data_IF_328394776063
#
_entry.id   IF_328394776063
#
_cell.length_a   1.000
_cell.length_b   1.000
_cell.length_c   1.000
_cell.angle_alpha   90.00
_cell.angle_beta   90.00
_cell.angle_gamma   90.00
#
_symmetry.space_group_name_H-M   'P 1'
#
loop_
_entity.id
_entity.type
_entity.pdbx_description
1 polymer ?
#
# COMPACT_ATOMS: atom_id res chain seq x y z
N UNK A 1 1.62 0.89 -17.54
CA UNK A 1 3.12 0.84 -17.33
C UNK A 1 2.64 -0.20 -16.25
N UNK A 2 3.65 -1.69 -16.02
CA UNK A 2 3.93 -2.54 -14.97
C UNK A 2 5.00 -2.60 -14.49
N UNK A 3 5.32 -2.28 -13.10
CA UNK A 3 6.39 -2.98 -12.04
C UNK A 3 6.63 -4.08 -11.90
N UNK A 4 6.63 -5.30 -13.14
CA UNK A 4 6.58 -6.61 -12.69
C UNK A 4 8.24 -7.11 -12.35
N UNK A 5 8.35 -6.61 -13.24
CA UNK A 5 10.40 -6.98 -13.45
C UNK A 5 10.82 -6.31 -11.85
N UNK A 6 10.64 -5.28 -11.52
CA UNK A 6 10.65 -4.42 -10.28
C UNK A 6 10.82 -5.17 -9.08
N UNK A 7 9.24 -5.61 -8.85
CA UNK A 7 8.60 -6.14 -8.19
C UNK A 7 9.36 -7.42 -7.33
N UNK A 8 9.66 -8.21 -8.94
CA UNK A 8 10.47 -9.65 -8.85
C UNK A 8 11.71 -9.23 -8.65
N UNK A 9 12.65 -8.26 -8.93
CA UNK A 9 14.22 -8.08 -8.91
C UNK A 9 13.82 -7.67 -7.13
N UNK A 10 13.20 -7.07 -6.66
CA UNK A 10 12.96 -6.67 -5.09
C UNK A 10 12.92 -7.70 -4.42
N UNK A 11 12.08 -8.95 -4.72
CA UNK A 11 11.49 -10.27 -4.42
C UNK A 11 13.18 -10.95 -4.07
N UNK A 12 13.74 -10.82 -5.27
CA UNK A 12 14.91 -11.89 -5.68
C UNK A 12 16.06 -11.03 -4.53
N UNK A 13 16.45 -9.70 -4.15
CA UNK A 13 16.75 -9.59 -3.81
C UNK A 13 16.86 -9.55 -2.24
N UNK A 14 15.54 -9.54 -1.76
CA UNK A 14 15.06 -9.72 -0.04
C UNK A 14 15.74 -11.11 0.01
N UNK A 15 15.41 -12.48 -0.84
CA UNK A 15 15.63 -13.55 -0.80
C UNK A 15 17.27 -13.98 -0.56
N UNK A 16 17.60 -13.05 -1.94
CA UNK A 16 19.64 -13.16 -1.63
C UNK A 16 20.18 -12.68 -0.18
N UNK A 17 19.21 -11.34 0.63
CA UNK A 17 19.89 -10.91 1.30
C UNK A 17 19.28 -11.37 2.34
N UNK A 18 18.71 -12.63 2.69
CA UNK A 18 17.98 -13.19 3.71
C UNK A 18 16.94 -11.89 4.46
N UNK A 19 16.09 -11.06 3.76
CA UNK A 19 15.35 -9.98 4.39
C UNK A 19 14.37 -10.32 3.89
N UNK A 20 12.96 -9.55 5.24
CA UNK A 20 11.73 -9.83 4.84
C UNK A 20 11.11 -8.96 3.62
N UNK A 21 10.57 -9.00 3.29
CA UNK A 21 10.08 -8.22 2.21
C UNK A 21 8.32 -7.62 2.68
N UNK A 22 7.43 -6.98 1.81
CA UNK A 22 5.95 -6.63 1.76
C UNK A 22 5.87 -6.21 0.54
N UNK A 23 4.42 -6.89 -0.17
CA UNK A 23 4.65 -6.52 -1.80
C UNK A 23 3.44 -5.68 -1.68
N UNK A 24 3.99 -4.44 -1.55
CA UNK A 24 3.01 -3.10 -2.13
C UNK A 24 2.78 -2.96 -2.98
N UNK A 25 3.51 -2.97 -3.91
CA UNK A 25 3.01 -3.13 -5.61
C UNK A 25 1.38 -3.88 -5.80
N UNK A 26 1.32 -5.16 -5.29
CA UNK A 26 0.41 -6.08 -5.32
C UNK A 26 -0.99 -5.00 -4.83
N UNK A 27 -0.89 -4.79 -3.48
CA UNK A 27 -1.66 -4.76 -2.63
C UNK A 27 -2.43 -3.65 -2.84
N UNK A 28 -1.49 -2.27 -3.12
CA UNK A 28 -1.81 -1.44 -3.52
C UNK A 28 -2.36 -1.24 -5.16
N UNK A 29 -2.04 -1.91 -6.01
CA UNK A 29 -2.29 -2.28 -7.42
C UNK A 29 -3.92 -2.77 -7.29
N UNK A 30 -4.09 -3.89 -6.48
CA UNK A 30 -5.12 -4.54 -6.19
C UNK A 30 -6.57 -3.34 -5.66
N UNK A 31 -5.87 -2.15 -4.77
CA UNK A 31 -7.28 -1.67 -4.14
C UNK A 31 -7.43 -0.24 -5.51
N UNK A 32 -6.61 0.44 -5.75
CA UNK A 32 -6.50 1.55 -6.88
C UNK A 32 -7.53 0.37 -7.85
N UNK A 33 -7.34 -0.74 -8.52
CA UNK A 33 -8.02 -0.96 -9.65
C UNK A 33 -9.39 -0.90 -8.78
N UNK A 34 -9.70 -1.50 -7.54
CA UNK A 34 -11.11 -1.95 -7.37
C UNK A 34 -11.80 -0.07 -7.20
N UNK A 35 -11.26 1.05 -6.74
CA UNK A 35 -11.90 2.30 -6.49
C UNK A 35 -12.05 2.68 -8.16
N UNK A 36 -11.24 2.32 -8.90
CA UNK A 36 -10.99 2.94 -10.46
C UNK A 36 -10.11 3.69 -10.50
N UNK A 37 -10.14 4.76 -12.15
CA UNK A 37 -8.64 5.32 -12.64
C UNK A 37 -9.15 7.16 -11.65
N UNK A 38 -10.30 7.54 -11.84
CA UNK A 38 -11.06 8.75 -11.23
C UNK A 38 -10.90 8.77 -10.28
N UNK A 39 -10.83 7.97 -9.06
CA UNK A 39 -10.73 7.86 -7.93
C UNK A 39 -9.24 7.68 -7.29
N UNK A 40 -8.59 6.79 -8.01
CA UNK A 40 -7.09 6.56 -8.19
C UNK A 40 -6.20 7.82 -7.93
N UNK A 41 -7.01 8.90 -9.60
CA UNK A 41 -6.20 9.68 -9.38
C UNK A 41 -6.19 11.26 -9.03
N UNK A 42 -7.20 10.73 -7.61
CA UNK A 42 -7.32 11.95 -6.64
C UNK A 42 -6.54 11.46 -5.60
N UNK A 43 -5.42 10.93 -5.56
CA UNK A 43 -4.23 10.56 -4.75
C UNK A 43 -3.14 10.93 -5.27
N UNK A 44 -3.10 11.23 -6.19
CA UNK A 44 -1.72 12.40 -7.20
C UNK A 44 -1.76 13.46 -6.61
N UNK A 45 -0.11 14.01 -6.60
CA UNK A 45 0.25 15.14 -6.01
C UNK A 45 -0.53 16.48 -6.71
N UNK A 46 -0.77 16.29 -8.33
CA UNK A 46 -1.16 16.97 -9.07
C UNK A 46 -1.52 16.15 -10.45
N UNK A 47 -2.66 16.65 -11.15
CA UNK A 47 -3.21 15.72 -12.46
C UNK A 47 -2.27 15.93 -13.18
N UNK A 48 -0.45 16.03 -12.96
CA UNK A 48 0.08 15.71 -14.32
C UNK A 48 1.19 15.00 -13.65
N UNK A 49 0.97 14.80 -12.30
CA UNK A 49 1.96 14.37 -11.72
C UNK A 49 1.58 12.47 -11.05
N UNK A 50 2.01 11.51 -12.05
CA UNK A 50 1.73 10.04 -11.70
C UNK A 50 2.49 9.19 -10.73
N UNK A 51 3.57 10.24 -10.10
CA UNK A 51 4.73 9.59 -9.27
C UNK A 51 4.44 9.78 -7.77
N UNK A 52 4.31 11.16 -7.67
CA UNK A 52 4.06 11.46 -6.00
C UNK A 52 2.57 11.28 -5.73
N UNK A 53 2.75 11.12 -4.47
CA UNK A 53 1.12 10.66 -4.06
C UNK A 53 1.13 12.27 -2.89
N UNK A 54 -0.64 12.90 -2.76
CA UNK A 54 -0.66 14.30 -1.80
C UNK A 54 -0.78 13.11 -0.52
N UNK A 55 -1.18 14.30 0.18
CA UNK A 55 -1.45 14.13 1.60
C UNK A 55 -2.71 12.84 1.74
N UNK A 56 -3.28 12.50 1.19
CA UNK A 56 -4.45 11.65 1.55
C UNK A 56 -4.06 10.65 0.83
N UNK A 57 -3.40 10.50 -0.36
CA UNK A 57 -2.94 9.74 -0.96
C UNK A 57 -1.23 8.93 -0.05
N UNK A 58 -0.65 9.27 0.36
CA UNK A 58 0.48 9.30 1.71
C UNK A 58 -0.22 8.86 2.80
N UNK A 59 -1.31 8.92 3.57
CA UNK A 59 -2.44 8.34 4.46
C UNK A 59 -2.58 6.75 4.10
N UNK A 60 -3.31 6.82 2.94
CA UNK A 60 -3.67 5.66 2.33
C UNK A 60 -2.68 4.60 1.76
N UNK A 61 -1.41 5.16 1.66
CA UNK A 61 -0.70 3.61 1.07
C UNK A 61 0.21 3.84 2.35
N UNK A 62 0.30 4.42 3.35
CA UNK A 62 1.04 4.22 4.31
C UNK A 62 0.06 3.32 5.10
N UNK A 63 -1.11 3.01 5.35
CA UNK A 63 -1.87 2.19 5.94
C UNK A 63 -2.15 0.67 5.45
N UNK A 64 -1.80 0.81 3.95
CA UNK A 64 -1.73 -0.59 3.44
C UNK A 64 -0.55 -1.10 3.65
N UNK A 65 0.92 -0.44 3.76
CA UNK A 65 2.36 -0.70 4.48
C UNK A 65 2.14 -1.75 5.87
N UNK A 66 1.09 -0.62 6.80
CA UNK A 66 0.90 -1.15 7.86
C UNK A 66 0.27 -2.32 8.23
N UNK A 67 -0.45 -2.33 7.15
CA UNK A 67 -1.65 -3.47 7.26
C UNK A 67 -0.46 -5.03 7.02
N UNK A 68 0.64 -4.80 5.61
CA UNK A 68 1.41 -6.05 5.10
C UNK A 68 2.22 -5.94 6.23
N UNK A 69 2.75 -5.12 7.01
CA UNK A 69 3.76 -5.25 8.01
C UNK A 69 3.43 -5.87 9.12
N UNK A 70 2.06 -5.58 9.87
CA UNK A 70 1.33 -6.39 11.29
C UNK A 70 1.48 -7.68 10.47
N UNK A 71 0.63 -8.25 9.30
CA UNK A 71 0.38 -9.19 8.79
C UNK A 71 1.68 -10.40 8.88
N UNK A 72 2.89 -9.39 8.66
CA UNK A 72 4.20 -10.69 8.37
C UNK A 72 4.96 -10.37 9.99
N UNK A 73 4.60 -9.96 10.94
CA UNK A 73 5.46 -8.95 12.16
C UNK A 73 4.43 -8.64 12.98
N UNK A 74 3.31 -9.85 13.24
CA UNK A 74 2.25 -9.42 14.18
C UNK A 74 2.77 -8.58 15.43
N UNK A 75 3.87 -9.36 16.46
CA UNK A 75 4.72 -8.77 17.81
C UNK A 75 5.04 -7.03 17.54
N UNK A 76 4.72 -6.50 16.49
CA UNK A 76 4.85 -5.02 16.18
C UNK A 76 3.78 -4.61 16.13
N UNK A 77 2.50 -5.22 16.23
CA UNK A 77 0.96 -4.75 16.32
C UNK A 77 1.31 -5.06 17.88
N UNK A 78 1.49 -6.41 18.44
CA UNK A 78 1.04 -6.36 20.04
C UNK A 78 1.68 -5.83 20.61
N UNK A 79 2.85 -4.92 20.34
CA UNK A 79 4.07 -4.36 21.65
C UNK A 79 3.21 -2.74 21.15
N UNK A 80 2.35 -1.93 20.54
CA UNK A 80 1.93 -1.06 19.96
C UNK A 80 2.83 -0.19 19.04
N UNK A 81 4.13 -0.38 18.42
CA UNK A 81 4.40 0.19 17.41
C UNK A 81 3.58 0.27 15.98
N UNK A 82 2.52 -0.66 15.82
CA UNK A 82 1.98 -0.27 14.90
C UNK A 82 0.36 -0.36 14.52
N UNK A 83 -0.31 0.51 14.61
CA UNK A 83 -1.95 0.79 14.77
C UNK A 83 -2.45 1.03 13.07
N UNK A 84 -2.85 -0.01 12.42
CA UNK A 84 -3.47 0.24 11.55
C UNK A 84 -5.33 0.41 11.97
N UNK A 85 -6.09 1.62 11.56
CA UNK A 85 -7.85 2.01 11.51
C UNK A 85 -8.40 1.27 11.08
N UNK A 86 -9.27 0.47 11.93
CA UNK A 86 -10.08 -0.76 11.24
C UNK A 86 -11.22 -0.32 10.22
N UNK A 87 -11.77 1.17 10.14
CA UNK A 87 -12.22 1.75 9.45
C UNK A 87 -12.01 1.36 7.54
N UNK A 88 -10.33 2.21 7.56
CA UNK A 88 -9.49 2.20 6.58
C UNK A 88 -9.22 0.97 6.33
N UNK A 89 -8.97 -0.06 7.04
CA UNK A 89 -8.36 -1.34 6.42
C UNK A 89 -9.59 -2.10 5.84
N UNK A 90 -10.72 -1.88 6.45
CA UNK A 90 -12.44 -2.52 6.10
C UNK A 90 -12.37 -1.77 4.25
N UNK A 91 -12.40 -0.51 4.58
CA UNK A 91 -12.87 0.34 2.94
C UNK A 91 -11.35 -0.43 1.82
N UNK A 92 -9.81 -0.46 2.88
CA UNK A 92 -9.29 -0.86 1.78
C UNK A 92 -9.92 -2.33 0.79
N UNK A 93 -9.69 -3.13 2.23
CA UNK A 93 -10.14 -4.88 1.88
C UNK A 93 -11.54 -5.02 0.87
N UNK A 94 -12.00 -4.05 0.93
CA UNK A 94 -13.50 -4.21 -0.06
C UNK A 94 -13.78 -3.25 -1.22
N UNK A 95 -12.37 -2.40 -0.98
CA UNK A 95 -12.52 -1.57 -2.76
C UNK A 95 -13.10 -0.17 -2.81
N UNK A 96 -13.24 -0.05 -1.47
CA UNK A 96 -14.06 0.99 -1.25
C UNK A 96 -13.54 2.67 -0.68
N UNK A 97 -13.56 3.51 -2.11
CA UNK A 97 -12.56 4.57 -2.29
C UNK A 97 -13.16 5.43 -0.70
N UNK A 98 -11.88 5.53 -0.10
CA UNK A 98 -11.34 6.92 0.99
C UNK A 98 -10.94 7.91 0.68
N UNK A 99 -11.63 9.14 1.24
CA UNK A 99 -10.90 10.07 1.24
C UNK A 99 -11.29 10.89 2.69
N UNK A 100 -9.87 11.14 3.70
CA UNK A 100 -10.42 11.41 4.82
C UNK A 100 -10.92 13.22 4.81
#
# INVERSE_FOLDING_TARGET
MSLANETMATVTAAHRSYTAYIDLNEASTRYLNAIGPENAFTYNLNPADNTHLNVPGSALFGAIVAELVTQKFDDLKKLGYLRVDGKLKRDIDHGIYYWP
#
